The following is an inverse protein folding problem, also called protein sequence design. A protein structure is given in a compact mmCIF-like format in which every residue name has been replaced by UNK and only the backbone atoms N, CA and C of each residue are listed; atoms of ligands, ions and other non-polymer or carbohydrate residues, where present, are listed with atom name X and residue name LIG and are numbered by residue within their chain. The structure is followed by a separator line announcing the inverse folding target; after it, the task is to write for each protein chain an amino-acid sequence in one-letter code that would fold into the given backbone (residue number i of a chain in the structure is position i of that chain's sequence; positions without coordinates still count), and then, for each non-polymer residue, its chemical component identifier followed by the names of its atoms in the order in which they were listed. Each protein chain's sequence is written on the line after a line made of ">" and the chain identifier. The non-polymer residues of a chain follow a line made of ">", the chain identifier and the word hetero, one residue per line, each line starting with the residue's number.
data_IF_259053550395
#
_entry.id   IF_259053550395
#
_cell.length_a   1.000
_cell.length_b   1.000
_cell.length_c   1.000
_cell.angle_alpha   90.00
_cell.angle_beta   90.00
_cell.angle_gamma   90.00
#
_symmetry.space_group_name_H-M   'P 1'
#
loop_
_entity.id
_entity.type
_entity.pdbx_description
1 polymer ?
#
# COMPACT_ATOMS: atom_id res chain seq x y z
N UNK A 1 15.50 -0.35 -12.88
CA UNK A 1 15.68 -1.11 -11.64
C UNK A 1 17.07 -1.55 -11.11
N UNK A 2 17.24 -1.16 -10.17
CA UNK A 2 18.53 -1.27 -9.14
C UNK A 2 18.02 -2.56 -8.04
N UNK A 3 19.37 -3.87 -8.61
CA UNK A 3 18.82 -5.08 -7.99
C UNK A 3 20.16 -5.15 -6.62
N UNK A 4 20.04 -5.56 -5.52
CA UNK A 4 21.24 -5.91 -5.09
C UNK A 4 20.77 -6.72 -3.95
N UNK A 5 22.00 -7.94 -4.01
CA UNK A 5 21.29 -9.23 -3.46
C UNK A 5 22.97 -9.61 -2.33
N UNK A 6 22.55 -10.01 -1.21
CA UNK A 6 23.42 -10.33 -0.28
C UNK A 6 22.96 -12.19 -0.01
N UNK A 7 24.04 -12.79 -0.25
CA UNK A 7 23.85 -13.63 0.57
C UNK A 7 24.44 -14.36 2.04
N UNK A 8 23.59 -15.15 2.58
CA UNK A 8 24.03 -15.60 4.12
C UNK A 8 23.29 -17.07 3.93
N UNK A 9 24.02 -17.71 4.65
CA UNK A 9 24.19 -19.06 4.32
C UNK A 9 23.89 -19.56 5.76
N UNK A 10 23.61 -19.12 7.08
CA UNK A 10 23.08 -19.11 8.27
C UNK A 10 21.72 -19.61 8.88
N UNK A 11 20.65 -18.90 7.56
CA UNK A 11 19.37 -19.38 7.88
C UNK A 11 18.38 -19.44 6.58
N UNK A 12 17.97 -20.50 6.25
CA UNK A 12 17.22 -20.72 5.04
C UNK A 12 16.07 -20.16 4.34
N UNK A 13 16.30 -18.98 4.93
CA UNK A 13 15.52 -17.67 4.77
C UNK A 13 15.51 -16.56 3.78
N UNK A 14 14.96 -16.46 2.94
CA UNK A 14 15.12 -14.81 2.19
C UNK A 14 13.71 -14.00 2.30
N UNK A 15 14.47 -12.84 2.63
CA UNK A 15 14.12 -11.57 2.20
C UNK A 15 13.71 -11.01 1.61
N UNK A 16 12.65 -10.98 0.50
CA UNK A 16 12.36 -9.35 -0.33
C UNK A 16 12.54 -8.68 0.03
N UNK A 17 13.21 -7.35 -0.69
CA UNK A 17 12.67 -6.00 -0.06
C UNK A 17 12.50 -5.16 -1.37
N UNK A 18 10.97 -4.76 -1.99
CA UNK A 18 11.04 -3.86 -3.01
C UNK A 18 10.67 -2.60 -2.66
N UNK A 19 11.12 -1.45 -3.19
CA UNK A 19 11.38 -0.63 -3.05
C UNK A 19 10.49 0.51 -4.40
N UNK A 20 9.48 1.44 -4.64
CA UNK A 20 9.16 1.67 -6.00
C UNK A 20 8.61 3.07 -5.52
N UNK A 21 9.30 4.19 -6.21
CA UNK A 21 8.78 5.58 -6.50
C UNK A 21 7.31 6.11 -6.63
N UNK A 22 6.45 5.38 -5.81
CA UNK A 22 4.98 5.19 -5.82
C UNK A 22 4.28 5.78 -4.92
N UNK A 23 4.50 6.64 -4.05
CA UNK A 23 4.45 7.73 -2.61
C UNK A 23 2.71 8.23 -3.33
N UNK A 24 2.74 8.85 -1.96
CA UNK A 24 1.47 9.65 -1.90
C UNK A 24 1.74 11.01 -2.45
N UNK A 25 2.85 11.60 -2.95
CA UNK A 25 2.76 12.54 -3.56
C UNK A 25 2.76 12.70 -5.12
N UNK A 26 2.28 11.18 -5.44
CA UNK A 26 2.09 10.63 -6.67
C UNK A 26 0.20 10.82 -6.94
N UNK A 27 -0.36 10.92 -5.19
CA UNK A 27 -1.85 11.05 -5.89
C UNK A 27 -2.40 12.42 -6.77
N UNK A 28 -3.38 11.98 -7.82
CA UNK A 28 -3.71 12.79 -8.52
C UNK A 28 -4.52 13.88 -7.56
N UNK A 29 -4.61 15.05 -8.47
CA UNK A 29 -5.31 16.83 -7.87
C UNK A 29 -7.09 15.91 -7.66
N UNK A 30 -7.07 16.15 -6.28
CA UNK A 30 -8.42 16.05 -5.53
C UNK A 30 -8.41 14.50 -5.25
N UNK A 31 -7.95 13.63 -5.25
CA UNK A 31 -6.98 11.82 -4.80
C UNK A 31 -6.58 11.61 -4.03
N UNK A 32 -6.13 12.71 -2.90
CA UNK A 32 -5.51 12.30 -1.96
C UNK A 32 -5.67 10.95 -1.12
N UNK A 33 -4.80 10.54 -0.70
CA UNK A 33 -4.92 9.08 -0.51
C UNK A 33 -5.25 7.59 -1.49
N UNK A 34 -5.09 8.09 -2.14
CA UNK A 34 -5.51 7.62 -3.29
C UNK A 34 -4.59 6.19 -3.32
N UNK A 35 -3.12 7.03 -3.22
CA UNK A 35 -1.79 5.44 -3.22
C UNK A 35 -2.30 4.87 -1.85
N UNK A 36 -2.16 5.62 -0.82
CA UNK A 36 -2.71 4.95 0.50
C UNK A 36 -3.88 4.43 0.84
N UNK A 37 -4.69 4.28 -0.22
CA UNK A 37 -5.62 3.19 -0.10
C UNK A 37 -5.39 2.01 -1.49
N UNK A 38 -4.95 2.40 -2.60
CA UNK A 38 -4.25 1.42 -2.96
C UNK A 38 -3.11 0.42 -2.11
N UNK A 39 -2.46 0.72 -1.52
CA UNK A 39 -1.42 0.01 -0.64
C UNK A 39 -1.81 -0.94 0.62
N UNK A 40 -3.39 -1.17 0.35
CA UNK A 40 -3.96 -1.47 1.51
C UNK A 40 -4.91 -2.91 0.27
N UNK A 41 -5.15 -2.59 -1.21
CA UNK A 41 -6.09 -2.96 -1.84
C UNK A 41 -4.75 -3.95 -2.75
N UNK A 42 -3.80 -4.30 -2.90
CA UNK A 42 -2.99 -4.51 -3.92
C UNK A 42 -2.94 -6.17 -4.05
N UNK A 43 -3.07 -6.17 -2.46
CA UNK A 43 -2.93 -7.87 -1.75
C UNK A 43 -4.34 -8.45 -1.72
N UNK A 44 -5.29 -7.68 -1.85
CA UNK A 44 -6.90 -8.27 -1.72
C UNK A 44 -7.32 -8.69 -2.91
N UNK A 45 -6.72 -9.28 -3.65
CA UNK A 45 -7.19 -9.69 -5.00
C UNK A 45 -6.18 -10.10 -6.25
N UNK A 46 -5.66 -10.42 -6.78
CA UNK A 46 -5.24 -10.53 -8.64
C UNK A 46 -6.26 -10.89 -9.36
N UNK A 47 -5.98 -10.93 -10.85
CA UNK A 47 -7.10 -11.75 -12.08
C UNK A 47 -7.19 -12.84 -11.61
N UNK A 48 -5.97 -13.67 -11.01
CA UNK A 48 -6.20 -15.22 -10.69
C UNK A 48 -6.40 -15.93 -9.72
N UNK A 49 -6.60 -14.73 -8.38
CA UNK A 49 -6.36 -15.12 -6.92
C UNK A 49 -7.60 -14.52 -6.61
N UNK A 50 -8.16 -14.86 -6.05
CA UNK A 50 -8.79 -14.31 -5.08
C UNK A 50 -8.29 -13.37 -3.02
N UNK A 51 -8.26 -12.67 -2.86
CA UNK A 51 -8.05 -12.07 -1.73
C UNK A 51 -7.74 -13.55 -0.48
N UNK A 52 -8.45 -14.58 -0.17
CA UNK A 52 -8.61 -15.72 0.70
C UNK A 52 -7.67 -16.51 0.18
N UNK A 53 -7.27 -17.19 -1.22
CA UNK A 53 -6.50 -17.82 -1.91
C UNK A 53 -5.09 -17.56 -1.94
N UNK A 54 -4.87 -16.01 -1.76
CA UNK A 54 -3.97 -15.06 -1.63
C UNK A 54 -3.34 -15.41 -0.51
N UNK A 55 -3.99 -15.52 0.51
CA UNK A 55 -4.06 -15.26 2.66
C UNK A 55 -3.64 -16.64 2.82
N UNK A 56 -4.42 -17.82 2.08
CA UNK A 56 -4.34 -18.93 2.42
C UNK A 56 -2.29 -19.29 1.26
N UNK A 57 -2.30 -18.83 0.32
CA UNK A 57 -1.34 -19.59 -0.12
C UNK A 57 -0.17 -19.09 0.75
N UNK A 58 0.14 -17.88 1.16
CA UNK A 58 0.97 -17.48 1.82
C UNK A 58 1.15 -17.62 3.31
N UNK A 59 -0.04 -17.73 3.82
CA UNK A 59 -0.25 -17.87 5.66
C UNK A 59 0.03 -19.94 5.56
N UNK A 60 0.06 -20.99 5.05
CA UNK A 60 -0.08 -22.26 4.79
C UNK A 60 1.19 -22.48 5.02
N UNK A 61 2.39 -21.45 3.87
CA UNK A 61 4.07 -21.59 4.12
C UNK A 61 4.68 -20.68 5.01
N UNK A 62 3.77 -20.19 6.35
CA UNK A 62 4.34 -19.13 7.15
C UNK A 62 5.34 -18.15 6.88
N UNK A 63 4.46 -17.50 5.21
CA UNK A 63 5.31 -16.49 4.51
C UNK A 63 4.77 -14.71 5.25
N UNK A 64 5.69 -14.20 5.39
CA UNK A 64 5.30 -12.66 5.96
C UNK A 64 5.19 -11.87 4.53
N UNK A 65 3.99 -10.90 4.50
CA UNK A 65 4.21 -10.30 3.45
C UNK A 65 3.52 -8.89 4.62
N UNK A 66 4.55 -7.50 4.12
CA UNK A 66 4.10 -6.75 4.79
C UNK A 66 4.10 -5.51 3.20
N UNK A 67 3.22 -4.36 3.13
CA UNK A 67 2.81 -3.65 1.95
C UNK A 67 3.19 -2.55 2.36
N UNK A 68 3.72 -1.41 2.74
CA UNK A 68 3.60 -0.15 2.87
C UNK A 68 3.57 1.11 2.20
N UNK A 69 3.02 2.34 2.42
CA UNK A 69 3.26 3.91 1.62
C UNK A 69 3.65 5.09 2.63
N UNK A 70 4.92 5.57 2.14
CA UNK A 70 5.17 7.00 2.41
C UNK A 70 4.80 8.19 1.68
N UNK A 71 5.35 9.28 1.95
CA UNK A 71 5.19 10.28 0.68
C UNK A 71 5.73 9.61 -0.60
N UNK A 72 7.26 9.40 -0.71
CA UNK A 72 7.70 8.91 -1.53
C UNK A 72 7.88 7.62 -2.01
N UNK A 73 7.44 6.72 -2.05
CA UNK A 73 7.94 5.02 -1.85
C UNK A 73 6.56 4.67 -1.53
N UNK A 74 6.44 3.34 -2.17
CA UNK A 74 5.45 2.17 -1.74
C UNK A 74 6.85 0.93 -1.73
N UNK A 75 6.49 0.12 -0.54
CA UNK A 75 7.47 -0.72 0.10
C UNK A 75 6.86 -1.71 -0.01
N UNK A 76 7.38 -3.00 -0.19
CA UNK A 76 6.85 -4.70 0.30
C UNK A 76 8.02 -5.32 0.24
N UNK A 77 7.79 -5.41 2.07
CA UNK A 77 8.88 -6.54 2.18
C UNK A 77 7.73 -8.29 2.43
N UNK A 78 8.42 -8.82 2.33
CA UNK A 78 8.07 -10.22 1.94
C UNK A 78 9.25 -11.29 2.68
N UNK A 79 9.05 -12.24 3.47
CA UNK A 79 10.15 -12.94 3.79
C UNK A 79 9.66 -14.36 4.07
N UNK A 80 10.36 -15.39 3.21
CA UNK A 80 9.46 -16.54 3.04
C UNK A 80 11.30 -17.71 3.55
N UNK A 81 10.79 -18.98 3.49
CA UNK A 81 11.67 -19.76 3.29
C UNK A 81 12.94 -20.20 1.73
N UNK A 82 13.61 -20.60 1.57
CA UNK A 82 14.34 -20.60 0.42
C UNK A 82 13.90 -21.39 -0.39
N UNK A 83 13.15 -22.45 -0.50
CA UNK A 83 12.48 -23.40 -1.20
C UNK A 83 10.82 -23.26 -1.79
N UNK A 84 10.17 -21.92 -0.82
CA UNK A 84 9.02 -21.33 -1.45
C UNK A 84 9.43 -20.19 -1.97
N UNK A 85 10.50 -19.36 -2.48
CA UNK A 85 11.29 -18.30 -3.19
C UNK A 85 10.61 -18.05 -4.40
N UNK A 86 10.46 -19.06 -5.48
CA UNK A 86 9.91 -19.11 -6.74
C UNK A 86 8.19 -18.71 -6.81
N UNK A 87 7.76 -19.79 -5.55
CA UNK A 87 6.08 -19.31 -5.93
C UNK A 87 5.43 -18.10 -4.97
N UNK A 88 6.58 -17.49 -4.25
CA UNK A 88 6.47 -16.27 -3.45
C UNK A 88 6.65 -15.21 -4.13
N UNK A 89 7.69 -15.74 -4.91
CA UNK A 89 7.90 -14.28 -6.37
C UNK A 89 6.98 -14.11 -7.26
N UNK A 90 6.48 -15.10 -7.61
CA UNK A 90 5.05 -15.30 -8.45
C UNK A 90 4.49 -14.70 -8.18
N UNK A 91 3.66 -14.82 -7.07
CA UNK A 91 2.37 -14.60 -6.33
C UNK A 91 2.71 -12.70 -6.27
N UNK A 92 4.22 -12.59 -5.78
CA UNK A 92 4.60 -10.90 -5.64
C UNK A 92 4.26 -10.51 -7.34
N UNK A 93 4.90 -11.17 -8.15
CA UNK A 93 4.14 -10.44 -9.63
C UNK A 93 2.84 -10.78 -9.67
N UNK A 94 2.10 -11.43 -9.36
CA UNK A 94 0.65 -11.01 -9.64
C UNK A 94 0.29 -9.82 -8.87
N UNK A 95 0.21 -9.77 -7.36
CA UNK A 95 -0.11 -8.26 -7.08
C UNK A 95 0.16 -7.45 -7.35
N UNK A 96 1.91 -7.69 -7.67
CA UNK A 96 2.39 -5.99 -8.70
C UNK A 96 1.64 -5.66 -9.66
N UNK A 97 1.23 -6.28 -10.56
CA UNK A 97 1.05 -6.38 -12.01
C UNK A 97 -0.21 -6.63 -12.76
N UNK A 98 -0.78 -7.62 -11.72
CA UNK A 98 -2.55 -7.71 -11.89
C UNK A 98 -3.28 -7.50 -10.68
N UNK A 99 -3.30 -6.63 -10.03
CA UNK A 99 -4.12 -6.29 -8.50
C UNK A 99 -5.64 -6.45 -8.96
N UNK A 100 -6.66 -7.24 -8.57
CA UNK A 100 -8.20 -7.24 -9.02
C UNK A 100 -8.86 -5.98 -8.56
N UNK A 101 -8.65 -5.35 -7.48
CA UNK A 101 -8.78 -4.21 -6.59
C UNK A 101 -10.81 -4.57 -6.27
N UNK A 102 -11.11 -5.88 -6.08
CA UNK A 102 -12.64 -6.01 -5.78
C UNK A 102 -12.87 -4.88 -4.92
N UNK A 103 -14.36 -4.62 -5.46
CA UNK A 103 -15.50 -3.69 -5.07
C UNK A 103 -15.46 -4.01 -3.37
N UNK A 104 -15.93 -4.82 -3.01
CA UNK A 104 -16.13 -5.48 -1.03
C UNK A 104 -15.27 -5.59 -0.61
N UNK A 105 -14.26 -5.99 -1.34
CA UNK A 105 -12.36 -5.17 -0.32
C UNK A 105 -12.28 -3.68 -0.38
N UNK A 106 -12.86 -2.65 -1.61
CA UNK A 106 -12.42 -1.00 -1.66
C UNK A 106 -12.92 -0.36 -0.34
N UNK A 107 -14.64 -1.25 -0.28
CA UNK A 107 -15.49 -1.09 0.55
C UNK A 107 -14.94 -0.82 2.17
N UNK A 108 -14.81 -2.28 2.17
CA UNK A 108 -14.19 -2.46 3.74
C UNK A 108 -12.68 -1.42 4.18
N UNK A 109 -11.85 -1.52 3.21
CA UNK A 109 -10.27 -0.53 3.13
C UNK A 109 -10.91 0.56 3.19
N UNK A 110 -11.69 1.08 2.78
CA UNK A 110 -12.29 2.75 2.48
C UNK A 110 -13.04 2.86 3.95
N UNK A 111 -13.55 1.74 4.91
CA UNK A 111 -14.04 2.38 5.99
C UNK A 111 -13.23 2.10 7.28
N UNK A 112 -12.11 1.63 6.85
CA UNK A 112 -10.50 1.46 8.15
C UNK A 112 -10.09 2.77 7.97
N UNK A 113 -9.72 3.26 6.41
CA UNK A 113 -9.18 4.63 6.32
C UNK A 113 -9.95 5.40 7.03
N UNK A 114 -11.29 5.51 7.16
CA UNK A 114 -12.00 6.49 7.09
C UNK A 114 -11.72 6.39 9.11
N UNK A 115 -12.02 5.47 9.13
CA UNK A 115 -12.02 5.25 10.97
C UNK A 115 -10.36 5.93 11.41
N UNK A 116 -9.42 5.23 10.52
CA UNK A 116 -8.34 6.21 11.14
C UNK A 116 -8.04 7.44 10.63
N UNK A 117 -8.95 8.14 9.85
CA UNK A 117 -8.70 9.64 9.95
C UNK A 117 -9.91 10.24 11.09
N UNK A 118 -10.94 9.30 11.42
CA UNK A 118 -11.19 10.13 12.37
C UNK A 118 -10.74 9.95 13.85
N UNK A 119 -9.79 8.81 14.27
CA UNK A 119 -8.84 9.04 14.88
C UNK A 119 -7.65 10.19 14.76
N UNK A 120 -7.36 10.19 14.03
CA UNK A 120 -6.08 11.44 13.83
C UNK A 120 -6.76 12.95 13.95
N UNK A 121 -7.95 13.02 13.86
CA UNK A 121 -9.00 13.93 14.25
C UNK A 121 -8.82 13.99 15.83
N UNK A 122 -8.96 13.34 16.60
CA UNK A 122 -8.77 13.11 17.64
C UNK A 122 -7.42 13.16 18.67
N UNK A 123 -5.95 13.34 17.71
CA UNK A 123 -4.72 13.49 18.09
C UNK A 123 -4.17 14.96 17.54
N UNK A 124 -4.31 15.91 18.88
CA UNK A 124 -3.56 17.01 18.53
C UNK A 124 -2.07 17.31 17.59
N UNK A 125 -1.43 16.35 18.08
CA UNK A 125 -0.17 16.05 17.25
C UNK A 125 -0.19 15.59 16.03
N UNK A 126 -1.22 14.83 15.26
CA UNK A 126 -1.45 14.76 14.35
C UNK A 126 -1.98 15.76 13.32
N UNK A 127 -3.16 17.01 14.12
CA UNK A 127 -3.55 17.78 14.14
C UNK A 127 -2.22 18.98 13.63
N UNK A 128 -1.47 19.13 14.36
CA UNK A 128 -0.39 20.00 14.36
C UNK A 128 0.73 20.00 13.45
N UNK A 129 0.83 18.56 13.41
CA UNK A 129 1.83 18.38 11.90
C UNK A 129 1.24 18.38 10.78
N UNK A 130 -0.29 18.28 10.07
CA UNK A 130 -0.95 18.55 9.04
C UNK A 130 -0.56 19.88 9.17
N UNK A 131 -1.30 20.69 9.85
CA UNK A 131 -1.33 22.46 9.54
C UNK A 131 0.28 22.64 9.53
N UNK A 132 1.31 22.20 10.15
CA UNK A 132 2.28 22.80 9.60
C UNK A 132 3.11 22.45 8.12
N UNK A 133 2.39 21.28 7.74
CA UNK A 133 2.61 20.93 6.55
C UNK A 133 2.09 22.21 5.36
N UNK A 134 0.73 22.40 6.02
CA UNK A 134 -0.16 23.38 5.33
C UNK A 134 0.49 24.73 5.02
N UNK A 135 0.89 25.26 6.73
CA UNK A 135 1.78 26.32 6.65
C UNK A 135 3.31 26.56 5.74
N UNK A 136 3.96 25.11 5.85
CA UNK A 136 5.19 25.25 4.71
C UNK A 136 4.73 24.82 3.42
N UNK A 137 4.16 24.55 2.99
CA UNK A 137 3.95 24.15 1.09
C UNK A 137 3.04 24.51 0.77
N UNK A 138 1.72 25.06 1.31
CA UNK A 138 0.72 25.14 1.33
C UNK A 138 -0.22 24.11 0.95
N UNK A 139 -1.49 24.04 0.02
CA UNK A 139 -2.55 22.84 0.02
C UNK A 139 -2.65 22.48 -0.82
N UNK A 140 -1.76 23.08 -1.95
CA UNK A 140 -1.22 22.79 -3.39
C UNK A 140 -0.42 21.96 -4.01
N UNK A 141 0.46 21.92 -2.84
CA UNK A 141 1.53 21.25 -2.68
C UNK A 141 1.42 19.71 -2.47
N UNK A 142 2.07 18.45 -3.11
CA UNK A 142 1.96 17.15 -2.54
C UNK A 142 2.14 17.35 -0.84
N UNK A 143 3.11 18.07 -0.06
CA UNK A 143 3.61 18.11 1.17
C UNK A 143 2.60 18.48 1.82
N UNK A 144 1.54 19.34 1.63
CA UNK A 144 0.79 20.19 2.34
C UNK A 144 -0.45 19.43 1.98
N UNK A 145 -0.71 18.20 1.51
CA UNK A 145 -1.71 17.59 0.93
C UNK A 145 -2.14 16.21 2.16
N UNK A 146 -2.62 15.61 2.62
CA UNK A 146 -2.31 14.92 4.29
C UNK A 146 -2.30 13.10 3.36
N UNK A 147 -1.89 12.58 3.78
CA UNK A 147 -0.92 11.45 2.94
C UNK A 147 -2.03 10.60 3.20
N UNK A 148 -2.93 10.45 4.06
CA UNK A 148 -4.32 8.95 3.97
C UNK A 148 -5.18 9.61 3.37
N UNK A 149 -5.06 10.79 2.96
CA UNK A 149 -6.89 11.72 2.41
C UNK A 149 -7.37 12.27 3.07
N UNK A 150 -8.19 12.99 2.72
CA UNK A 150 -9.55 13.28 3.49
C UNK A 150 -10.61 12.03 3.25
N UNK A 151 -11.52 12.57 4.29
CA UNK A 151 -13.22 12.49 4.29
C UNK A 151 -13.35 11.88 2.90
N UNK A 152 -13.95 13.28 2.08
CA UNK A 152 -14.11 13.53 1.23
C UNK A 152 -13.50 13.12 -0.20
N UNK A 153 -12.11 12.70 -0.17
CA UNK A 153 -11.55 12.61 -1.05
C UNK A 153 -11.49 11.05 -1.04
N UNK A 154 -11.21 10.14 0.38
CA UNK A 154 -11.61 8.40 -0.12
C UNK A 154 -12.99 8.05 -0.49
N UNK A 155 -13.69 8.53 0.57
CA UNK A 155 -15.51 8.27 -0.11
C UNK A 155 -15.62 8.52 -1.98
N UNK A 156 -15.12 9.15 -2.59
CA UNK A 156 -14.83 10.12 -3.33
C UNK A 156 -14.54 8.88 -4.76
N UNK A 157 -13.06 8.43 -4.12
CA UNK A 157 -12.45 7.41 -4.91
C UNK A 157 -13.15 6.21 -5.29
N UNK A 158 -13.65 6.17 -6.47
CA UNK A 158 -13.70 4.80 -7.52
C UNK A 158 -12.74 4.07 -7.45
N UNK A 159 -12.83 2.69 -8.06
CA UNK A 159 -12.12 1.79 -7.79
C UNK A 159 -11.33 2.02 -9.80
N UNK A 160 -11.67 2.44 -10.85
CA UNK A 160 -11.43 2.74 -11.92
C UNK A 160 -10.49 3.62 -11.86
N UNK A 161 -10.53 4.94 -11.08
CA UNK A 161 -9.54 5.75 -10.49
C UNK A 161 -8.08 4.94 -9.73
N UNK A 162 -8.56 3.99 -9.46
CA UNK A 162 -7.42 3.22 -8.33
C UNK A 162 -6.12 2.45 -9.68
N UNK A 163 -7.17 1.81 -10.08
CA UNK A 163 -6.59 0.90 -11.31
C UNK A 163 -5.72 1.69 -12.62
N UNK A 164 -6.50 2.82 -12.98
CA UNK A 164 -5.41 4.17 -13.43
C UNK A 164 -4.43 4.21 -12.94
N UNK A 165 -4.70 4.41 -11.41
CA UNK A 165 -3.26 5.06 -10.77
C UNK A 165 -2.16 3.73 -10.66
N UNK A 166 -2.64 3.21 -10.60
CA UNK A 166 -1.33 1.48 -10.93
C UNK A 166 -0.81 1.84 -11.95
#
# INVERSE_FOLDING_TARGET
>A
VVITARETRKTPAVTINLAMNAGTVCDPVGGAGATFLLSRLVDRGTVRHTADELAEALETRGISLSIGVNRHQLSIVCTCLAEDFEAVFAVLGEILMEPSVPEHELVIRKGEVLTALAQDEDSPYVKALLELMVLLYGTDHPYGRPAKGTVASIEGLARAQLLELH
#
